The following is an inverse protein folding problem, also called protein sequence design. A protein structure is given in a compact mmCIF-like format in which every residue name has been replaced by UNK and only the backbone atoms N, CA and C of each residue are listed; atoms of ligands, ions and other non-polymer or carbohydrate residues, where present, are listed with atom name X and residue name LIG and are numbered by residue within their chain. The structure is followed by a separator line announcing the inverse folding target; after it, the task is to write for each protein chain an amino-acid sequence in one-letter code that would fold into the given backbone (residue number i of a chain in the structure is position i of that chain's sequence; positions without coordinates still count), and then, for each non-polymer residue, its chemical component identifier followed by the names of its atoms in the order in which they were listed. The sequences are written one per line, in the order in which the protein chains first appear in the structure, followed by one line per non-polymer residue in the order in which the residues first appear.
data_IF_607984310663
#
_entry.id   IF_607984310663
#
_cell.length_a   1.000
_cell.length_b   1.000
_cell.length_c   1.000
_cell.angle_alpha   90.00
_cell.angle_beta   90.00
_cell.angle_gamma   90.00
#
_symmetry.space_group_name_H-M   'P 1'
#
loop_
_entity.id
_entity.type
_entity.pdbx_description
1 polymer ?
#
# COMPACT_ATOMS: atom_id res chain seq x y z
N UNK A 1 -8.00 -13.74 25.36
CA UNK A 1 -8.39 -13.75 24.10
C UNK A 1 -6.66 -13.79 23.40
N UNK A 2 -7.18 -14.83 22.14
CA UNK A 2 -5.96 -14.76 21.20
C UNK A 2 -5.80 -13.94 20.47
N UNK A 3 -4.78 -13.10 20.59
CA UNK A 3 -4.64 -11.92 19.18
C UNK A 3 -3.78 -12.29 18.31
N UNK A 4 -3.45 -12.48 17.22
CA UNK A 4 -2.74 -12.43 15.69
C UNK A 4 -2.48 -11.31 15.46
N UNK A 5 -1.16 -11.04 14.72
CA UNK A 5 -1.21 -10.24 13.53
C UNK A 5 -1.92 -9.87 12.32
N UNK A 6 -2.44 -11.24 12.11
CA UNK A 6 -3.96 -10.99 10.80
C UNK A 6 -4.79 -10.19 11.65
N UNK A 7 -5.27 -10.38 12.59
CA UNK A 7 -6.63 -9.65 13.45
C UNK A 7 -6.45 -8.45 13.13
N UNK A 8 -5.21 -7.37 12.56
CA UNK A 8 -5.09 -6.30 12.47
C UNK A 8 -5.02 -6.06 10.65
N UNK A 9 -4.90 -6.98 10.08
CA UNK A 9 -4.99 -6.45 8.44
C UNK A 9 -6.86 -6.47 8.03
N UNK A 10 -6.78 -5.65 7.61
CA UNK A 10 -7.72 -5.29 7.19
C UNK A 10 -8.54 -5.48 5.47
N UNK A 11 -8.87 -6.12 5.12
CA UNK A 11 -9.38 -5.95 3.49
C UNK A 11 -10.82 -6.08 3.45
N UNK A 12 -10.88 -5.14 1.93
CA UNK A 12 -12.36 -5.17 1.53
C UNK A 12 -12.40 -5.34 0.26
N UNK A 13 -13.22 -5.85 -0.45
CA UNK A 13 -13.45 -6.12 -2.01
C UNK A 13 -13.94 -4.67 -2.81
N UNK A 14 -13.96 -4.82 -3.97
CA UNK A 14 -14.60 -3.92 -4.61
C UNK A 14 -14.83 -2.42 -4.28
N UNK A 15 -13.60 -2.24 -3.52
CA UNK A 15 -13.21 -0.45 -3.09
C UNK A 15 -13.39 0.14 -4.24
N UNK A 16 -12.84 -0.26 -5.29
CA UNK A 16 -12.21 0.49 -6.56
C UNK A 16 -13.29 -0.15 -8.09
N UNK A 17 -13.73 0.29 -8.87
CA UNK A 17 -13.80 -0.23 -9.77
C UNK A 17 -13.40 -0.89 -10.56
N UNK A 18 -13.66 -2.16 -11.45
CA UNK A 18 -12.78 -2.56 -12.18
C UNK A 18 -12.76 -1.66 -13.67
N UNK A 19 -13.51 -0.79 -13.82
CA UNK A 19 -13.26 0.38 -14.89
C UNK A 19 -12.32 1.13 -14.34
N UNK A 20 -12.46 1.75 -13.14
CA UNK A 20 -11.70 2.72 -12.63
C UNK A 20 -10.19 1.67 -12.63
N UNK A 21 -9.92 0.57 -12.33
CA UNK A 21 -8.30 0.47 -12.33
C UNK A 21 -8.13 -0.13 -13.55
N UNK A 22 -8.50 -0.42 -14.41
CA UNK A 22 -8.50 -0.05 -15.66
C UNK A 22 -7.79 0.85 -16.21
N UNK A 23 -8.57 1.89 -16.22
CA UNK A 23 -8.27 3.26 -16.62
C UNK A 23 -6.98 3.65 -16.06
N UNK A 24 -6.64 3.32 -15.15
CA UNK A 24 -5.36 3.98 -13.76
C UNK A 24 -4.12 3.42 -14.82
N UNK A 25 -4.26 2.03 -14.98
CA UNK A 25 -3.11 1.04 -15.53
C UNK A 25 -3.15 1.45 -16.78
N UNK A 26 -4.50 1.92 -17.24
CA UNK A 26 -3.79 2.03 -18.96
C UNK A 26 -3.18 3.54 -19.16
N UNK A 27 -3.47 4.76 -18.09
CA UNK A 27 -3.08 5.71 -17.84
C UNK A 27 -1.50 5.96 -17.79
N UNK A 28 -1.13 4.94 -16.66
CA UNK A 28 0.09 4.24 -16.23
C UNK A 28 1.42 4.29 -16.90
N UNK A 29 0.67 3.10 -17.94
CA UNK A 29 1.46 2.65 -19.31
C UNK A 29 1.41 3.38 -20.31
N UNK A 30 1.03 4.54 -20.46
CA UNK A 30 1.54 5.54 -20.97
C UNK A 30 2.27 7.23 -20.68
N UNK A 31 2.61 6.81 -19.39
CA UNK A 31 3.01 8.35 -18.75
C UNK A 31 4.26 7.77 -18.35
N UNK A 32 5.44 8.76 -19.47
CA UNK A 32 6.43 8.89 -19.41
C UNK A 32 7.33 8.93 -17.50
N UNK A 33 6.77 9.48 -17.40
CA UNK A 33 7.79 10.06 -15.70
C UNK A 33 8.01 9.10 -14.79
N UNK A 34 7.60 7.71 -15.25
CA UNK A 34 7.70 6.74 -14.24
C UNK A 34 8.99 5.88 -14.18
N UNK A 35 9.34 6.06 -12.75
CA UNK A 35 10.90 5.63 -12.28
C UNK A 35 11.07 3.93 -11.62
N UNK A 36 12.65 3.67 -11.64
CA UNK A 36 12.78 2.36 -11.12
C UNK A 36 12.22 2.42 -9.33
N UNK A 37 11.35 1.09 -9.29
CA UNK A 37 11.17 1.62 -7.30
C UNK A 37 12.41 2.18 -6.95
N UNK A 38 12.07 2.32 -5.63
CA UNK A 38 13.17 3.36 -4.83
C UNK A 38 13.18 2.31 -3.13
N UNK A 39 13.75 2.30 -2.78
CA UNK A 39 14.02 1.93 -1.26
C UNK A 39 14.63 3.33 -0.55
N UNK A 40 14.70 2.75 0.72
CA UNK A 40 15.06 3.42 1.57
C UNK A 40 13.59 5.30 2.01
N UNK A 41 14.46 5.70 3.06
CA UNK A 41 13.64 6.93 3.45
C UNK A 41 14.62 8.10 2.29
N UNK A 42 13.77 9.49 2.79
CA UNK A 42 14.13 10.81 2.11
C UNK A 42 15.74 11.21 1.75
N UNK A 43 16.70 10.32 3.32
CA UNK A 43 17.81 10.87 2.98
C UNK A 43 18.87 10.18 2.28
N UNK A 44 18.34 8.69 2.21
CA UNK A 44 19.36 7.76 1.18
C UNK A 44 18.65 6.92 0.72
N UNK A 45 17.63 7.20 -0.41
CA UNK A 45 16.40 6.97 -1.56
C UNK A 45 17.76 6.56 -2.42
N UNK A 46 17.40 5.14 -2.98
CA UNK A 46 18.30 4.74 -4.02
C UNK A 46 17.65 3.59 -4.90
N UNK A 47 18.05 2.88 -5.65
CA UNK A 47 17.53 1.72 -7.03
C UNK A 47 18.20 0.51 -6.20
N UNK A 48 17.62 -0.63 -5.81
CA UNK A 48 18.50 -1.95 -5.93
C UNK A 48 17.13 -3.09 -6.15
N UNK A 49 17.30 -2.99 -7.32
CA UNK A 49 16.96 -3.91 -7.99
C UNK A 49 16.57 -5.91 -6.78
N UNK A 50 18.02 -5.91 -6.41
CA UNK A 50 17.70 -6.90 -5.71
C UNK A 50 16.58 -7.13 -4.11
N UNK A 51 16.27 -5.69 -4.08
CA UNK A 51 15.75 -5.45 -3.11
C UNK A 51 14.33 -5.54 -3.57
N UNK A 52 14.11 -4.64 -4.21
CA UNK A 52 12.45 -3.88 -5.05
C UNK A 52 12.95 -3.87 -6.44
N UNK A 53 12.42 -4.39 -7.44
CA UNK A 53 12.38 -4.18 -8.67
C UNK A 53 10.50 -4.16 -8.95
N UNK A 54 10.48 -2.78 -9.21
CA UNK A 54 9.15 -2.10 -9.76
C UNK A 54 9.31 -0.60 -10.83
N UNK A 55 8.48 -0.33 -11.61
CA UNK A 55 8.14 0.45 -12.00
C UNK A 55 7.27 1.25 -11.44
N UNK A 56 7.72 2.66 -10.47
CA UNK A 56 6.54 3.86 -9.54
C UNK A 56 6.53 4.90 -10.12
N UNK A 57 4.96 5.01 -10.20
CA UNK A 57 4.87 6.64 -10.25
C UNK A 57 4.23 7.59 -8.96
N UNK A 58 4.28 7.80 -8.58
CA UNK A 58 3.85 8.74 -7.66
C UNK A 58 2.89 10.50 -8.25
N UNK A 59 1.54 9.94 -8.03
CA UNK A 59 0.81 10.61 -8.80
C UNK A 59 -0.07 11.78 -8.29
N UNK A 60 0.01 11.64 -6.58
CA UNK A 60 -0.46 13.11 -6.27
C UNK A 60 0.21 14.65 -5.78
N UNK A 61 0.78 14.97 -6.95
CA UNK A 61 2.17 16.05 -7.20
C UNK A 61 1.61 16.11 -8.88
N UNK A 62 0.54 15.43 -9.73
CA UNK A 62 0.59 15.65 -10.95
C UNK A 62 -0.89 15.77 -11.10
N UNK A 63 -0.55 17.17 -11.64
CA UNK A 63 -2.48 18.20 -12.07
C UNK A 63 -3.32 17.13 -13.11
N UNK A 64 -2.83 16.27 -13.87
CA UNK A 64 -3.07 15.62 -14.96
C UNK A 64 -3.65 14.14 -14.34
N UNK A 65 -3.41 13.85 -13.08
CA UNK A 65 -3.97 12.57 -12.15
C UNK A 65 -4.68 13.11 -10.96
N UNK A 66 -5.29 14.37 -11.14
CA UNK A 66 -5.81 14.94 -9.97
C UNK A 66 -7.46 13.99 -9.55
N UNK A 67 -7.56 13.87 -10.79
CA UNK A 67 -9.57 13.02 -10.78
C UNK A 67 -8.94 11.54 -10.25
N UNK A 68 -7.85 11.34 -10.61
CA UNK A 68 -8.27 9.77 -9.69
C UNK A 68 -7.60 10.08 -8.74
N UNK A 69 -6.43 10.81 -8.01
CA UNK A 69 -6.23 10.56 -6.45
C UNK A 69 -7.26 11.14 -5.80
N UNK A 70 -8.91 11.86 -6.30
CA UNK A 70 -9.63 12.74 -5.42
C UNK A 70 -10.81 10.88 -5.48
N UNK A 71 -10.74 10.76 -6.20
CA UNK A 71 -11.48 9.24 -6.61
C UNK A 71 -10.56 8.19 -5.19
N UNK A 72 -9.53 8.09 -5.10
CA UNK A 72 -8.48 7.22 -4.24
C UNK A 72 -8.94 7.75 -2.73
N UNK A 73 -8.72 9.35 -2.95
CA UNK A 73 -9.15 9.83 -1.00
C UNK A 73 -10.29 9.41 -1.04
N UNK A 74 -11.38 9.40 -1.46
CA UNK A 74 -12.78 9.36 -1.06
C UNK A 74 -12.80 7.93 -0.62
N UNK A 75 -12.44 6.91 -1.38
CA UNK A 75 -12.52 5.63 -1.46
C UNK A 75 -11.45 5.29 0.26
N UNK A 76 -10.56 5.42 0.20
CA UNK A 76 -9.57 5.48 1.26
C UNK A 76 -10.12 5.92 2.77
N UNK A 77 -10.66 7.15 2.93
CA UNK A 77 -11.49 7.78 3.77
C UNK A 77 -12.87 6.71 4.34
N UNK A 78 -13.05 6.32 3.31
CA UNK A 78 -14.45 5.67 3.95
C UNK A 78 -13.38 3.96 4.82
N UNK A 79 -12.47 3.49 3.85
CA UNK A 79 -12.24 2.15 4.23
C UNK A 79 -10.80 2.19 5.85
N UNK A 80 -10.28 3.85 5.67
CA UNK A 80 -9.70 4.29 7.45
C UNK A 80 -10.59 3.51 8.22
N UNK A 81 -11.98 4.48 8.22
CA UNK A 81 -12.99 4.34 9.23
C UNK A 81 -13.30 2.65 9.22
N UNK A 82 -13.59 1.94 8.44
CA UNK A 82 -14.28 0.72 8.91
C UNK A 82 -12.40 0.13 9.45
N UNK A 83 -11.61 0.61 9.02
CA UNK A 83 -10.30 -0.17 9.31
C UNK A 83 -10.00 -0.44 10.95
N UNK A 84 -10.50 1.40 11.43
CA UNK A 84 -9.94 1.73 12.51
C UNK A 84 -11.13 1.02 13.57
N UNK A 85 -12.31 1.16 13.10
CA UNK A 85 -13.52 0.25 13.62
C UNK A 85 -13.65 -1.47 14.06
N UNK A 86 -12.93 -1.66 13.16
CA UNK A 86 -12.23 -3.77 13.45
C UNK A 86 -11.29 -3.70 13.89
N UNK A 87 -10.50 -2.65 14.05
CA UNK A 87 -8.71 -3.35 14.35
C UNK A 87 -8.45 -2.68 15.58
N UNK A 88 -8.68 -1.25 15.84
CA UNK A 88 -8.21 -0.26 17.01
C UNK A 88 -8.99 -0.51 17.85
N UNK A 89 -10.56 -0.08 17.46
CA UNK A 89 -11.98 0.39 18.96
C UNK A 89 -12.24 -0.63 19.61
N UNK A 90 -11.97 -2.42 19.30
CA UNK A 90 -12.10 -3.56 20.03
C UNK A 90 -11.15 -3.24 21.46
N UNK A 91 -9.84 -2.70 20.74
CA UNK A 91 -8.92 -2.80 22.09
C UNK A 91 -8.66 -1.76 22.63
N UNK A 92 -8.82 -0.05 21.69
CA UNK A 92 -8.90 0.89 22.30
C UNK A 92 -10.12 1.79 22.29
N UNK A 93 -10.92 1.24 23.56
CA UNK A 93 -12.53 1.71 24.04
C UNK A 93 -11.95 3.33 24.81
N UNK A 94 -11.36 3.73 24.65
CA UNK A 94 -10.32 5.47 24.81
C UNK A 94 -10.40 6.18 24.00
N UNK A 95 -10.45 5.45 22.41
CA UNK A 95 -10.43 6.30 21.25
C UNK A 95 -9.36 7.01 20.85
N UNK A 96 -8.33 6.93 21.74
CA UNK A 96 -6.66 7.77 21.38
C UNK A 96 -6.21 7.13 20.42
N UNK A 97 -6.13 6.18 19.63
CA UNK A 97 -5.47 5.84 18.37
C UNK A 97 -6.53 6.33 17.13
N UNK A 98 -7.77 6.55 17.18
CA UNK A 98 -8.82 7.47 16.11
C UNK A 98 -8.46 9.06 15.71
N UNK A 99 -7.23 9.82 16.47
CA UNK A 99 -6.86 11.02 16.01
C UNK A 99 -6.74 11.38 14.35
N UNK A 100 -6.71 12.57 14.18
CA UNK A 100 -6.68 12.82 12.35
C UNK A 100 -5.69 12.59 11.55
N UNK A 101 -5.89 11.16 10.71
CA UNK A 101 -4.69 10.55 9.97
C UNK A 101 -5.07 11.38 8.72
N UNK A 102 -3.59 11.59 7.93
CA UNK A 102 -3.61 12.37 6.55
C UNK A 102 -2.72 11.27 5.93
N UNK A 103 -2.91 11.40 4.49
CA UNK A 103 -2.49 10.22 3.95
C UNK A 103 -1.21 10.70 3.24
N UNK A 104 -0.26 10.21 2.71
CA UNK A 104 0.77 10.68 2.39
C UNK A 104 1.13 10.51 0.64
N UNK A 105 -0.31 10.37 0.04
CA UNK A 105 -0.47 10.49 -1.07
C UNK A 105 -0.20 9.16 -1.67
N UNK A 106 -0.45 9.16 -3.23
CA UNK A 106 -0.76 7.90 -3.64
C UNK A 106 0.24 7.14 -4.58
N UNK A 107 0.96 6.51 -4.65
CA UNK A 107 2.34 5.42 -5.49
C UNK A 107 1.23 4.69 -6.24
N UNK A 108 1.50 4.43 -7.81
CA UNK A 108 1.32 3.37 -8.73
C UNK A 108 2.53 2.79 -8.70
N UNK A 109 2.73 1.24 -8.58
CA UNK A 109 3.76 0.39 -8.82
C UNK A 109 3.47 -0.25 -9.84
N UNK A 110 4.45 -1.15 -10.73
CA UNK A 110 4.22 -2.07 -11.59
C UNK A 110 5.09 -3.22 -11.65
N UNK A 111 4.65 -4.48 -11.06
CA UNK A 111 5.59 -5.72 -10.57
C UNK A 111 5.79 -6.06 -11.73
N UNK A 112 6.79 -6.85 -12.69
CA UNK A 112 6.89 -7.43 -13.29
C UNK A 112 6.92 -9.13 -13.30
N UNK A 113 6.51 -10.15 -14.25
CA UNK A 113 7.02 -11.42 -13.53
C UNK A 113 8.52 -11.50 -13.00
N UNK A 114 8.51 -12.38 -12.02
CA UNK A 114 9.87 -12.63 -11.24
C UNK A 114 10.32 -11.97 -10.33
N UNK A 115 9.61 -10.52 -10.69
CA UNK A 115 10.50 -9.24 -9.56
C UNK A 115 9.37 -8.93 -8.19
N UNK A 116 9.82 -8.59 -7.80
CA UNK A 116 9.13 -8.25 -6.53
C UNK A 116 9.93 -7.17 -5.18
N UNK A 117 9.09 -7.15 -4.13
CA UNK A 117 9.82 -6.49 -2.99
C UNK A 117 9.94 -7.44 -2.08
N UNK A 118 11.48 -7.88 -1.42
CA UNK A 118 11.44 -8.42 -0.32
C UNK A 118 11.25 -8.12 0.99
N UNK A 119 11.35 -8.98 2.12
CA UNK A 119 10.85 -8.56 3.20
C UNK A 119 11.71 -7.54 4.00
N UNK A 120 10.28 -6.50 4.39
CA UNK A 120 10.77 -5.00 5.36
C UNK A 120 9.34 -4.67 5.86
N UNK A 121 9.89 -3.86 6.74
CA UNK A 121 8.73 -3.37 7.38
C UNK A 121 8.71 -1.42 6.97
N UNK A 122 7.25 -1.00 7.11
CA UNK A 122 7.52 0.22 6.67
C UNK A 122 7.45 1.36 7.90
N UNK A 123 8.07 0.49 9.19
CA UNK A 123 8.22 1.63 10.64
C UNK A 123 9.40 2.60 10.17
N UNK A 124 8.92 3.81 10.41
CA UNK A 124 10.16 4.63 10.28
C UNK A 124 10.88 5.10 11.84
N UNK A 125 12.03 5.72 11.27
CA UNK A 125 13.16 6.38 12.39
C UNK A 125 13.75 7.64 12.32
N UNK A 126 13.84 7.70 13.44
CA UNK A 126 15.30 8.71 13.69
C UNK A 126 14.64 10.13 12.85
N UNK A 127 15.77 10.84 12.43
CA UNK A 127 15.05 12.15 11.81
C UNK A 127 13.61 12.20 11.06
N UNK A 128 13.84 11.58 9.87
CA UNK A 128 12.57 11.37 9.35
C UNK A 128 11.24 11.26 10.16
N UNK A 129 10.74 10.72 10.92
CA UNK A 129 10.09 10.84 11.91
C UNK A 129 9.44 12.19 12.87
N UNK A 130 10.42 12.83 12.84
CA UNK A 130 10.72 14.28 13.06
C UNK A 130 10.21 15.42 11.84
N UNK A 131 10.27 14.63 10.72
CA UNK A 131 10.06 15.58 9.40
C UNK A 131 8.61 15.52 9.50
N UNK A 132 8.22 14.71 8.90
CA UNK A 132 7.30 13.97 8.45
C UNK A 132 6.12 13.10 9.31
N UNK A 133 6.26 12.87 10.94
CA UNK A 133 5.66 12.13 11.75
C UNK A 133 5.34 10.58 11.45
N UNK A 134 4.91 9.98 12.74
CA UNK A 134 4.94 8.18 12.26
C UNK A 134 3.84 7.83 11.37
N UNK A 135 4.54 7.19 10.75
CA UNK A 135 3.34 6.36 9.37
C UNK A 135 2.74 4.67 10.20
N UNK A 136 1.21 5.09 10.84
CA UNK A 136 0.35 4.85 10.96
C UNK A 136 0.28 3.67 10.24
N UNK A 137 -0.17 3.66 9.35
CA UNK A 137 -0.05 1.75 8.70
C UNK A 137 -0.37 2.19 7.28
N UNK A 138 -0.18 1.21 6.53
CA UNK A 138 0.19 1.20 4.70
C UNK A 138 -1.24 0.23 4.37
N UNK A 139 -1.72 1.39 3.78
CA UNK A 139 -2.60 0.77 2.25
C UNK A 139 -1.94 1.06 1.08
N UNK A 140 -2.77 -0.89 0.71
CA UNK A 140 -2.29 -1.28 -0.76
C UNK A 140 -3.55 -1.60 -1.65
N UNK A 141 -4.19 -0.71 -2.78
CA UNK A 141 -4.79 -1.45 -3.82
C UNK A 141 -4.30 -2.25 -4.97
N UNK A 142 -4.94 -3.30 -5.02
CA UNK A 142 -4.81 -4.34 -6.07
C UNK A 142 -5.49 -3.85 -7.39
N UNK A 143 -4.64 -3.46 -8.81
CA UNK A 143 -5.81 -2.81 -9.61
C UNK A 143 -5.90 -3.83 -10.57
N UNK A 144 -5.32 -5.38 -10.59
CA UNK A 144 -5.75 -6.32 -11.30
C UNK A 144 -5.34 -7.57 -10.64
N UNK A 145 -6.41 -8.67 -11.02
CA UNK A 145 -5.90 -9.78 -10.36
C UNK A 145 -4.45 -10.57 -10.94
N UNK A 146 -4.16 -11.23 -10.04
CA UNK A 146 -2.61 -12.15 -10.70
C UNK A 146 -3.05 -13.33 -9.40
N UNK A 147 -3.63 -14.27 -10.61
CA UNK A 147 -3.68 -15.59 -9.84
C UNK A 147 -2.53 -16.49 -9.82
N UNK A 148 -1.19 -16.63 -10.27
CA UNK A 148 -0.23 -17.83 -10.13
C UNK A 148 0.96 -16.60 -9.16
N UNK A 149 0.74 -16.56 -7.86
CA UNK A 149 1.60 -16.03 -6.74
C UNK A 149 1.38 -14.43 -6.91
N UNK A 150 2.25 -13.20 -6.85
CA UNK A 150 1.89 -12.24 -6.75
C UNK A 150 1.47 -11.39 -5.44
N UNK A 151 1.54 -12.34 -4.41
CA UNK A 151 0.57 -11.90 -2.92
C UNK A 151 1.31 -11.06 -2.80
N UNK A 152 0.97 -10.58 -1.51
CA UNK A 152 1.23 -9.80 -0.19
C UNK A 152 1.30 -10.80 0.84
N UNK A 153 3.04 -11.03 1.24
CA UNK A 153 2.84 -11.91 2.14
C UNK A 153 3.59 -11.19 3.64
N UNK A 154 2.63 -11.91 4.54
CA UNK A 154 3.23 -11.34 6.01
C UNK A 154 4.13 -12.09 6.80
N UNK A 155 4.88 -11.78 7.72
CA UNK A 155 5.71 -12.57 8.32
C UNK A 155 5.00 -14.06 9.70
N UNK A 156 3.45 -13.99 9.94
CA UNK A 156 3.11 -14.61 10.59
C UNK A 156 2.32 -15.79 9.48
N UNK A 157 2.50 -15.90 8.03
CA UNK A 157 1.92 -16.60 7.10
C UNK A 157 0.82 -16.10 6.49
N UNK A 158 0.00 -14.82 6.93
CA UNK A 158 -0.79 -14.23 6.60
C UNK A 158 -0.61 -14.22 4.74
N UNK A 159 -1.67 -14.26 3.69
CA UNK A 159 -1.07 -13.96 2.24
C UNK A 159 -2.49 -12.90 1.79
N UNK A 160 -2.01 -12.03 1.30
CA UNK A 160 -3.38 -10.90 0.82
C UNK A 160 -3.07 -11.67 -0.84
N UNK A 161 -3.85 -11.73 -1.60
CA UNK A 161 -3.78 -12.35 -3.00
C UNK A 161 -4.19 -11.02 -3.51
N UNK A 162 -3.76 -10.82 -4.76
CA UNK A 162 -4.35 -9.35 -6.04
C UNK A 162 -5.71 -9.87 -6.18
N UNK A 163 -6.12 -8.63 -6.05
CA UNK A 163 -7.75 -8.77 -7.06
C UNK A 163 -8.31 -7.42 -6.72
N UNK A 164 -8.60 -7.06 -7.94
CA UNK A 164 -9.11 -5.70 -8.69
C UNK A 164 -10.08 -5.59 -7.74
N UNK A 165 -9.54 -4.10 -7.60
CA UNK A 165 -10.39 -3.33 -6.45
C UNK A 165 -10.66 -3.34 -5.16
N UNK A 166 -9.60 -4.50 -4.65
CA UNK A 166 -9.31 -4.82 -3.60
C UNK A 166 -8.38 -3.80 -2.96
N UNK A 167 -9.05 -3.28 -1.42
CA UNK A 167 -7.93 -2.91 -0.63
C UNK A 167 -7.10 -3.98 0.94
N UNK A 168 -5.89 -3.24 1.12
CA UNK A 168 -5.63 -4.11 2.16
C UNK A 168 -4.68 -2.93 3.13
N UNK A 169 -5.26 -2.89 4.05
CA UNK A 169 -4.80 -1.75 5.02
C UNK A 169 -4.05 -2.22 6.37
N UNK A 170 -2.70 -2.42 6.84
CA UNK A 170 -2.15 -2.83 8.24
C UNK A 170 -1.12 -1.90 8.67
N UNK A 171 -1.04 -2.02 9.96
CA UNK A 171 0.07 -1.48 10.52
C UNK A 171 1.36 -0.97 10.04
N UNK A 172 1.73 0.12 9.87
CA UNK A 172 3.25 0.05 9.40
C UNK A 172 4.01 0.11 10.51
N UNK A 173 4.41 -1.02 11.31
CA UNK A 173 4.82 -0.89 12.34
C UNK A 173 6.43 -1.73 12.21
N UNK A 174 7.16 -2.00 13.09
CA UNK A 174 8.10 -2.70 13.22
C UNK A 174 7.73 -4.87 13.22
N UNK A 175 7.04 -5.13 13.48
CA UNK A 175 6.40 -6.50 13.66
C UNK A 175 5.49 -6.80 12.43
N UNK A 176 4.99 -5.69 11.64
CA UNK A 176 4.27 -6.39 10.92
C UNK A 176 5.43 -6.35 9.33
N UNK A 177 6.75 -7.06 9.26
CA UNK A 177 7.70 -8.03 8.06
C UNK A 177 6.42 -8.46 7.06
N UNK A 178 6.79 -8.09 5.86
CA UNK A 178 5.62 -8.22 4.79
C UNK A 178 6.28 -8.17 2.95
N UNK A 179 6.08 -8.76 2.11
CA UNK A 179 6.98 -8.41 1.09
C UNK A 179 5.85 -8.78 0.03
N UNK A 180 6.26 -8.33 -0.79
CA UNK A 180 5.60 -8.52 -2.42
C UNK A 180 6.16 -9.50 -3.12
N UNK A 181 5.71 -10.89 -3.05
CA UNK A 181 5.68 -11.60 -3.68
C UNK A 181 5.98 -11.87 -5.03
N UNK A 182 7.06 -12.39 -5.40
CA UNK A 182 7.17 -12.59 -7.41
C UNK A 182 5.70 -12.91 -8.01
N UNK A 183 5.39 -12.48 -8.95
CA UNK A 183 4.20 -13.16 -9.66
C UNK A 183 5.04 -13.84 -10.50
N UNK A 184 4.39 -15.25 -11.08
CA UNK A 184 5.08 -15.86 -12.21
C UNK A 184 5.12 -15.34 -13.64
N UNK A 185 3.54 -15.07 -13.60
CA UNK A 185 3.49 -14.89 -15.08
C UNK A 185 3.12 -13.84 -15.60
N UNK A 186 2.34 -13.46 -14.62
CA UNK A 186 1.11 -12.05 -14.92
C UNK A 186 1.89 -10.79 -14.03
N UNK A 187 1.61 -9.39 -14.94
CA UNK A 187 1.69 -8.60 -14.24
C UNK A 187 1.32 -7.84 -13.30
N UNK A 188 1.82 -7.58 -11.76
CA UNK A 188 0.89 -7.07 -11.24
C UNK A 188 1.13 -5.30 -11.01
N UNK A 189 -0.35 -4.71 -11.04
CA UNK A 189 -0.58 -3.34 -10.53
C UNK A 189 -1.33 -3.21 -9.16
N UNK A 190 -0.53 -2.12 -8.22
CA UNK A 190 -1.01 -1.70 -7.01
C UNK A 190 -0.99 -0.49 -7.11
N UNK A 191 -1.58 0.30 -6.08
CA UNK A 191 -1.67 1.47 -5.42
C UNK A 191 -1.15 1.93 -4.00
N UNK A 192 -0.37 2.59 -3.30
CA UNK A 192 0.20 2.93 -2.35
C UNK A 192 0.93 3.75 -1.66
N UNK A 193 0.45 3.82 -0.23
CA UNK A 193 0.85 4.65 0.20
C UNK A 193 0.71 4.74 1.83
N UNK A 194 0.84 5.31 2.85
CA UNK A 194 1.03 5.47 4.37
C UNK A 194 0.22 6.69 4.64
N UNK A 195 -0.47 5.75 5.65
CA UNK A 195 -1.36 7.26 6.45
C UNK A 195 -0.01 7.24 8.08
N UNK A 196 -0.44 8.84 8.36
CA UNK A 196 0.70 9.98 9.27
C UNK A 196 -0.26 9.96 10.47
N UNK A 197 0.05 10.15 11.52
CA UNK A 197 -0.23 11.50 12.47
C UNK A 197 0.37 12.49 12.54
#
# INVERSE_FOLDING_TARGET
MNVNLSDFIYTAEDTLTENFCKHVIEKFEKDDRKNSGMIGGELDKRVDKSIKDSMDLFISTLDDWNDEDKVLCDSLSEHVKLFIEQTVEPFDPAGVGSDELTDSGYQIQRTSPSSGYTWHNDSMHGEYVKAFGMRHSTFIWYLNDVNDDGYTEFVDGTKVQPKTGRICIFPALWNYYHRGYPPRNEVKYIITGWLHH
#
